data_IF_158799419804
#
_entry.id   IF_158799419804
#
_cell.length_a   1.000
_cell.length_b   1.000
_cell.length_c   1.000
_cell.angle_alpha   90.00
_cell.angle_beta   90.00
_cell.angle_gamma   90.00
#
_symmetry.space_group_name_H-M   'P 1'
#
loop_
_entity.id
_entity.type
_entity.pdbx_description
1 polymer ?
#
# COMPACT_ATOMS: atom_id res chain seq x y z
N UNK A 1 21.18 26.67 -35.46
CA UNK A 1 21.47 25.16 -34.83
C UNK A 1 21.56 24.58 -33.51
N UNK A 2 22.25 25.74 -33.07
CA UNK A 2 22.41 25.19 -31.29
C UNK A 2 21.42 25.76 -30.67
N UNK A 3 20.81 26.66 -30.53
CA UNK A 3 19.26 26.67 -29.88
C UNK A 3 18.22 26.01 -31.04
N UNK A 4 18.07 25.59 -31.94
CA UNK A 4 16.98 24.58 -32.32
C UNK A 4 17.36 23.54 -31.76
N UNK A 5 18.72 22.63 -31.69
CA UNK A 5 18.92 21.81 -31.54
C UNK A 5 18.28 21.60 -30.04
N UNK A 6 18.94 22.38 -28.96
CA UNK A 6 18.36 22.48 -27.26
C UNK A 6 16.80 22.53 -27.43
N UNK A 7 16.22 23.35 -28.30
CA UNK A 7 14.47 23.38 -28.16
C UNK A 7 13.63 21.93 -28.98
N UNK A 8 14.71 21.20 -29.96
CA UNK A 8 14.02 20.29 -29.82
C UNK A 8 14.20 18.86 -29.01
N UNK A 9 15.23 18.90 -28.49
CA UNK A 9 15.87 18.18 -26.93
C UNK A 9 14.82 18.18 -25.76
N UNK A 10 14.57 19.50 -25.68
CA UNK A 10 13.52 19.89 -24.67
C UNK A 10 12.01 19.15 -25.10
N UNK A 11 11.80 19.51 -26.43
CA UNK A 11 10.11 19.34 -26.67
C UNK A 11 10.24 17.62 -26.58
N UNK A 12 10.78 16.94 -26.56
CA UNK A 12 11.42 15.41 -27.13
C UNK A 12 11.27 15.16 -25.42
N UNK A 13 11.96 15.73 -24.93
CA UNK A 13 11.76 15.34 -22.90
C UNK A 13 10.50 15.29 -22.64
N UNK A 14 9.90 17.13 -22.62
CA UNK A 14 8.49 16.80 -22.27
C UNK A 14 7.50 15.52 -22.90
N UNK A 15 7.57 16.00 -24.03
CA UNK A 15 6.80 14.88 -24.64
C UNK A 15 7.36 13.02 -24.06
N UNK A 16 8.10 12.61 -24.09
CA UNK A 16 8.61 11.38 -23.07
C UNK A 16 7.98 11.45 -21.86
N UNK A 17 7.99 12.39 -20.94
CA UNK A 17 7.69 12.78 -19.50
C UNK A 17 6.48 12.27 -19.99
N UNK A 18 5.36 13.45 -20.77
CA UNK A 18 4.39 12.98 -20.97
C UNK A 18 3.36 11.80 -21.67
N UNK A 19 4.16 11.18 -21.72
CA UNK A 19 3.64 9.76 -22.13
C UNK A 19 3.65 8.70 -21.24
N UNK A 20 5.06 9.20 -20.46
CA UNK A 20 5.19 7.95 -19.29
C UNK A 20 4.43 8.37 -18.38
N UNK A 21 4.06 9.71 -18.03
CA UNK A 21 3.32 9.57 -17.13
C UNK A 21 1.47 9.63 -17.58
N UNK A 22 1.31 9.26 -18.68
CA UNK A 22 -0.20 8.63 -19.20
C UNK A 22 -0.09 7.59 -19.49
N UNK A 23 1.13 6.22 -19.40
CA UNK A 23 1.19 5.26 -19.08
C UNK A 23 1.05 4.68 -17.64
N UNK A 24 2.12 5.68 -16.90
CA UNK A 24 1.79 5.17 -15.60
C UNK A 24 0.04 5.29 -14.85
N UNK A 25 -0.61 6.48 -15.34
CA UNK A 25 -1.51 6.74 -14.73
C UNK A 25 -2.69 5.69 -15.03
N UNK A 26 -2.49 5.11 -16.26
CA UNK A 26 -3.48 3.98 -17.06
C UNK A 26 -3.52 2.89 -16.31
N UNK A 27 -1.86 2.32 -16.34
CA UNK A 27 -1.39 1.32 -15.10
C UNK A 27 -2.19 1.44 -13.75
N UNK A 28 -2.22 2.46 -13.39
CA UNK A 28 -2.66 2.52 -11.78
C UNK A 28 -4.42 2.78 -11.93
N UNK A 29 -4.90 3.27 -13.11
CA UNK A 29 -6.43 3.22 -13.09
C UNK A 29 -6.84 1.80 -13.35
N UNK A 30 -6.09 0.63 -13.81
CA UNK A 30 -6.61 -0.61 -14.23
C UNK A 30 -6.45 -1.35 -13.12
N UNK A 31 -5.11 -1.01 -12.26
CA UNK A 31 -4.76 -1.68 -10.84
C UNK A 31 -6.02 -2.13 -10.08
N UNK A 32 -5.85 -3.48 -9.08
CA UNK A 32 -6.48 -3.60 -8.69
C UNK A 32 -7.03 -2.64 -7.32
N UNK A 33 -5.90 -1.84 -7.04
CA UNK A 33 -5.93 -0.71 -5.78
C UNK A 33 -6.68 0.89 -6.62
N UNK A 34 -6.24 0.87 -7.88
CA UNK A 34 -6.79 2.43 -8.58
C UNK A 34 -8.36 2.06 -8.79
N UNK A 35 -8.74 1.10 -9.21
CA UNK A 35 -10.49 0.67 -9.47
C UNK A 35 -10.89 0.80 -8.09
N UNK A 36 -10.52 0.56 -6.74
CA UNK A 36 -11.06 0.72 -5.36
C UNK A 36 -10.85 1.89 -4.87
N UNK A 37 -9.55 2.82 -5.04
CA UNK A 37 -9.06 4.07 -4.58
C UNK A 37 -10.14 5.14 -5.30
N UNK A 38 -10.53 6.20 -4.21
CA UNK A 38 -10.85 7.68 -5.05
C UNK A 38 -9.66 8.40 -5.27
N UNK A 39 -8.56 7.95 -5.07
CA UNK A 39 -7.58 8.81 -4.74
C UNK A 39 -6.87 9.05 -6.51
N UNK A 40 -6.44 10.48 -6.90
CA UNK A 40 -5.74 10.35 -8.38
C UNK A 40 -4.27 9.81 -8.33
N UNK A 41 -3.24 9.27 -9.28
CA UNK A 41 -2.77 8.70 -9.19
C UNK A 41 -1.21 9.72 -8.48
N UNK A 42 -1.17 11.04 -8.86
CA UNK A 42 -0.43 11.86 -8.21
C UNK A 42 -0.35 12.11 -7.24
N UNK A 43 -1.76 12.18 -6.27
CA UNK A 43 -2.07 11.99 -4.57
C UNK A 43 -1.24 10.71 -4.02
N UNK A 44 -1.21 9.59 -5.05
CA UNK A 44 -0.66 8.13 -4.29
C UNK A 44 0.90 8.44 -4.28
N UNK A 45 1.60 9.16 -5.74
CA UNK A 45 2.62 9.12 -5.39
C UNK A 45 3.57 10.39 -4.60
N UNK A 46 2.68 11.22 -3.79
CA UNK A 46 3.08 11.83 -2.87
C UNK A 46 2.53 11.74 -1.31
N UNK A 47 2.04 10.86 -1.52
CA UNK A 47 1.54 9.90 0.08
C UNK A 47 2.38 8.42 0.01
N UNK A 48 3.43 8.11 0.67
CA UNK A 48 4.36 7.16 1.21
C UNK A 48 3.52 5.88 1.43
N UNK A 49 2.48 6.10 2.54
CA UNK A 49 1.86 4.84 2.61
C UNK A 49 0.68 4.20 1.70
N UNK A 50 0.29 5.08 0.76
CA UNK A 50 -0.65 4.93 -0.23
C UNK A 50 0.23 4.32 -1.53
N UNK A 51 1.59 4.53 -1.73
CA UNK A 51 2.55 4.48 -2.79
C UNK A 51 3.00 2.87 -2.31
N UNK A 52 3.29 2.42 -1.11
CA UNK A 52 3.21 1.02 -0.65
C UNK A 52 2.70 0.29 -0.66
N UNK A 53 1.08 0.71 -0.55
CA UNK A 53 -0.25 0.12 -0.96
C UNK A 53 -0.76 -0.32 -2.33
N UNK A 54 -0.27 0.58 -3.18
CA UNK A 54 -0.57 0.63 -4.55
C UNK A 54 0.67 -0.22 -5.13
N UNK A 55 1.97 -0.19 -4.74
CA UNK A 55 3.09 -1.24 -5.12
C UNK A 55 3.10 -2.56 -4.58
N UNK A 56 2.25 -3.17 -3.43
CA UNK A 56 1.87 -4.40 -2.71
C UNK A 56 1.07 -4.64 -3.96
N UNK A 57 -0.17 -3.44 -4.15
CA UNK A 57 -1.03 -4.65 -5.45
C UNK A 57 -1.22 -4.64 -6.66
N UNK A 58 0.62 -4.07 -6.95
CA UNK A 58 1.19 -4.24 -8.53
C UNK A 58 1.83 -5.80 -8.44
N UNK A 59 2.21 -5.74 -7.45
CA UNK A 59 3.19 -7.47 -7.00
C UNK A 59 1.79 -8.55 -6.75
N UNK A 60 0.41 -8.35 -6.08
CA UNK A 60 -0.19 -9.40 -6.02
C UNK A 60 -1.04 -9.05 -7.35
N UNK A 61 -1.13 -8.28 -8.39
CA UNK A 61 -1.72 -8.29 -9.41
C UNK A 61 -1.20 -9.37 -10.45
N UNK A 62 0.16 -9.48 -10.24
CA UNK A 62 0.87 -10.15 -11.20
C UNK A 62 1.04 -11.56 -10.94
N UNK A 63 0.46 -11.91 -9.60
CA UNK A 63 0.79 -13.47 -9.27
C UNK A 63 -0.68 -13.99 -9.98
N UNK A 64 -0.39 -15.54 -10.87
CA UNK A 64 -1.20 -16.23 -11.29
C UNK A 64 -2.58 -16.48 -10.43
N UNK A 65 -2.27 -16.10 -9.07
CA UNK A 65 -3.26 -17.10 -8.49
C UNK A 65 -4.40 -16.27 -8.26
N UNK A 66 -5.57 -16.99 -8.38
CA UNK A 66 -6.91 -16.52 -8.22
C UNK A 66 -7.35 -16.03 -7.59
N UNK A 67 -7.92 -14.49 -7.11
CA UNK A 67 -7.82 -13.65 -6.15
C UNK A 67 -8.50 -12.81 -6.17
N UNK A 68 -9.25 -12.53 -5.19
CA UNK A 68 -9.69 -10.55 -4.78
C UNK A 68 -9.01 -10.03 -3.37
N UNK A 69 -8.93 -8.68 -3.96
CA UNK A 69 -8.20 -8.21 -3.12
C UNK A 69 -8.94 -6.65 -2.93
N UNK A 70 -9.17 -6.31 -1.53
CA UNK A 70 -10.18 -5.12 -1.26
C UNK A 70 -9.18 -4.32 -0.28
N UNK A 71 -8.63 -3.54 -0.37
CA UNK A 71 -7.82 -2.21 0.01
C UNK A 71 -8.87 -0.99 0.83
N UNK A 72 -7.96 -0.95 1.79
CA UNK A 72 -8.28 0.23 3.09
C UNK A 72 -9.86 -0.32 3.34
N UNK A 73 -9.14 -1.30 4.00
CA UNK A 73 -11.07 -1.73 4.62
C UNK A 73 -11.53 -1.40 6.19
N UNK A 74 -12.39 -0.51 6.47
CA UNK A 74 -12.38 -0.20 7.60
C UNK A 74 -13.75 -1.32 8.49
N UNK A 75 -13.11 -2.12 9.64
CA UNK A 75 -13.96 -2.67 10.17
C UNK A 75 -14.24 -2.25 11.15
N UNK A 76 -15.40 -2.74 12.40
CA UNK A 76 -15.42 -2.24 13.55
C UNK A 76 -14.22 -3.01 14.63
N UNK A 77 -14.30 -2.12 15.91
CA UNK A 77 -13.22 -3.04 17.00
C UNK A 77 -14.78 -3.63 17.56
N UNK A 78 -14.48 -3.35 19.20
CA UNK A 78 -15.17 -3.38 20.31
C UNK A 78 -16.10 -2.56 20.80
N UNK A 79 -15.88 -1.16 20.73
CA UNK A 79 -16.58 -0.46 21.07
C UNK A 79 -17.53 0.41 19.84
N UNK A 80 -18.74 0.87 19.92
CA UNK A 80 -19.38 1.63 19.03
C UNK A 80 -19.00 2.62 18.40
N UNK A 81 -18.62 3.26 17.56
CA UNK A 81 -17.57 4.40 16.64
C UNK A 81 -16.89 3.77 16.58
N UNK A 82 -15.69 2.72 17.01
CA UNK A 82 -14.25 3.01 16.94
C UNK A 82 -14.26 1.20 15.79
N UNK A 83 -13.43 1.84 14.59
CA UNK A 83 -12.55 1.37 13.19
C UNK A 83 -11.15 1.02 13.78
N UNK A 84 -10.99 0.16 12.68
CA UNK A 84 -9.71 0.05 12.30
C UNK A 84 -9.45 -0.11 11.23
N UNK A 85 -8.71 0.30 10.02
CA UNK A 85 -8.43 0.10 8.72
C UNK A 85 -7.25 -0.97 8.50
N UNK A 86 -7.70 -1.71 7.71
CA UNK A 86 -6.72 -3.37 7.17
C UNK A 86 -6.31 -2.52 6.13
N UNK A 87 -4.80 -2.38 5.67
CA UNK A 87 -4.35 -1.58 4.52
C UNK A 87 -4.64 -2.99 3.27
N UNK A 88 -4.62 -4.18 3.37
CA UNK A 88 -5.18 -5.14 2.20
C UNK A 88 -5.83 -6.32 2.65
N UNK A 89 -6.94 -6.81 2.75
CA UNK A 89 -7.04 -8.07 2.54
C UNK A 89 -7.19 -9.12 1.28
N UNK A 90 -6.47 -10.06 1.14
CA UNK A 90 -6.41 -10.91 -0.11
C UNK A 90 -7.42 -11.96 0.42
N UNK A 91 -8.32 -12.55 -0.97
CA UNK A 91 -9.29 -13.36 -0.40
C UNK A 91 -8.75 -14.73 -1.89
N UNK A 92 -8.53 -16.07 -1.40
CA UNK A 92 -8.56 -16.54 -2.67
C UNK A 92 -8.18 -18.23 -1.86
N UNK A 93 -8.79 -18.99 -2.69
CA UNK A 93 -9.18 -20.06 -2.74
C UNK A 93 -7.80 -21.35 -1.75
N UNK A 94 -7.05 -20.56 -1.21
CA UNK A 94 -6.51 -21.26 -0.08
C UNK A 94 -6.60 -20.54 1.41
N UNK A 95 -7.04 -19.08 1.28
CA UNK A 95 -7.77 -18.72 2.54
C UNK A 95 -8.12 -17.03 2.41
N UNK A 96 -8.07 -16.52 3.47
CA UNK A 96 -8.01 -14.70 3.86
C UNK A 96 -6.65 -14.98 4.48
N UNK A 97 -6.22 -13.42 3.30
CA UNK A 97 -5.03 -12.78 4.11
C UNK A 97 -4.86 -11.32 4.16
N UNK A 98 -4.80 -11.52 5.88
CA UNK A 98 -4.82 -9.92 5.92
C UNK A 98 -2.92 -8.87 5.89
N UNK A 99 -2.89 -8.24 4.69
CA UNK A 99 -1.87 -7.78 4.90
C UNK A 99 -1.43 -6.49 5.74
N UNK A 100 -0.47 -6.05 6.24
CA UNK A 100 -0.54 -4.69 6.90
C UNK A 100 1.43 -4.15 5.74
N UNK A 101 1.07 -3.02 5.67
CA UNK A 101 1.64 -2.58 4.64
C UNK A 101 2.44 -1.34 5.24
N UNK A 102 3.80 -1.74 5.36
CA UNK A 102 4.68 -0.03 5.88
C UNK A 102 6.09 0.08 4.72
N UNK A 103 5.76 1.11 4.61
CA UNK A 103 6.52 1.83 3.38
C UNK A 103 7.92 2.59 4.26
N UNK A 104 8.58 2.06 5.13
CA UNK A 104 9.70 2.95 5.39
C UNK A 104 10.71 3.20 4.67
N UNK A 105 12.01 3.99 4.96
CA UNK A 105 12.97 4.35 3.79
C UNK A 105 14.22 4.31 5.10
N UNK A 106 13.98 4.06 6.03
CA UNK A 106 15.84 3.42 7.05
C UNK A 106 15.89 2.07 7.26
N UNK A 107 16.69 2.20 7.99
CA UNK A 107 16.83 0.44 8.45
C UNK A 107 16.18 0.29 9.47
N UNK A 108 15.24 -0.75 9.52
CA UNK A 108 14.30 -1.34 11.02
C UNK A 108 14.40 -2.11 11.76
N UNK A 109 14.73 -1.97 12.67
CA UNK A 109 14.74 -2.49 14.18
C UNK A 109 13.53 -2.86 15.09
N UNK A 110 13.54 -4.01 15.32
CA UNK A 110 12.72 -4.59 15.89
C UNK A 110 11.96 -5.78 15.95
N UNK A 111 11.40 -6.67 16.96
CA UNK A 111 11.25 -8.11 17.12
C UNK A 111 9.90 -8.64 17.48
N UNK A 112 9.59 -9.70 17.46
CA UNK A 112 7.57 -9.71 17.49
C UNK A 112 7.27 -9.52 18.82
N UNK A 113 7.89 -9.63 20.12
CA UNK A 113 8.33 -9.40 21.24
C UNK A 113 8.21 -7.90 21.34
N UNK A 114 8.21 -7.36 20.78
CA UNK A 114 8.95 -5.87 21.23
C UNK A 114 7.52 -4.97 20.75
N UNK A 115 6.75 -3.95 21.59
CA UNK A 115 5.69 -3.34 21.59
C UNK A 115 5.98 -2.37 21.09
N UNK A 116 7.06 -1.63 20.01
CA UNK A 116 7.12 -0.64 19.22
C UNK A 116 8.50 -1.05 18.36
N UNK A 117 8.81 -1.30 17.07
CA UNK A 117 9.57 -0.94 16.81
C UNK A 117 10.45 0.70 16.20
N UNK A 118 11.60 0.48 15.82
CA UNK A 118 12.21 1.71 15.20
C UNK A 118 12.83 1.61 14.01
N UNK A 119 12.66 2.96 13.20
CA UNK A 119 12.98 3.46 12.13
C UNK A 119 13.89 3.88 12.44
N UNK A 120 15.51 3.54 11.79
CA UNK A 120 16.46 4.89 11.66
C UNK A 120 16.78 5.30 10.49
N UNK A 121 16.59 6.49 10.60
CA UNK A 121 16.89 7.52 9.04
C UNK A 121 17.83 8.52 9.16
N UNK A 122 18.73 8.52 8.55
CA UNK A 122 19.47 10.12 8.99
C UNK A 122 20.33 10.06 10.00
N UNK A 123 20.26 9.05 10.92
CA UNK A 123 20.76 9.65 12.04
C UNK A 123 20.07 9.31 13.30
N UNK A 124 18.91 9.58 13.01
CA UNK A 124 17.77 9.99 13.72
C UNK A 124 16.77 8.59 13.80
N UNK A 125 15.99 8.22 15.03
CA UNK A 125 15.49 7.31 15.25
C UNK A 125 13.64 7.88 15.50
N UNK A 126 13.17 6.80 14.73
CA UNK A 126 11.52 6.85 14.85
C UNK A 126 10.98 5.82 15.23
N UNK A 127 10.30 5.77 16.57
CA UNK A 127 9.15 5.00 16.96
C UNK A 127 7.80 4.87 16.44
N UNK A 128 7.68 2.86 16.35
CA UNK A 128 6.15 3.08 15.72
C UNK A 128 6.04 1.70 16.27
N UNK A 129 4.49 1.74 16.08
CA UNK A 129 3.85 0.47 16.55
C UNK A 129 4.26 -0.93 16.27
N UNK A 130 4.18 -2.21 16.58
CA UNK A 130 5.08 -3.33 16.12
C UNK A 130 4.15 -3.55 14.85
N UNK A 131 4.50 -3.94 13.58
CA UNK A 131 3.27 -4.03 12.66
C UNK A 131 2.49 -5.63 12.62
N UNK A 132 3.77 -6.50 13.70
CA UNK A 132 2.95 -8.03 13.28
C UNK A 132 1.82 -7.83 14.69
N UNK A 133 1.90 -7.30 15.83
CA UNK A 133 0.88 -6.72 16.60
C UNK A 133 -0.61 -6.23 16.12
N UNK A 134 0.14 -5.42 15.34
CA UNK A 134 -1.05 -3.97 14.64
C UNK A 134 -2.07 -5.39 13.62
N UNK A 135 -1.02 -6.10 13.18
CA UNK A 135 -1.37 -7.32 12.13
C UNK A 135 -2.74 -8.19 12.50
N UNK A 136 -1.71 -9.14 13.72
CA UNK A 136 -2.56 -10.23 14.77
C UNK A 136 -3.59 -9.43 15.43
N UNK A 137 -4.01 -7.77 15.32
CA UNK A 137 -4.75 -7.21 15.69
C UNK A 137 -6.39 -7.07 14.98
N UNK A 138 -5.68 -6.85 13.74
CA UNK A 138 -6.45 -6.52 12.62
C UNK A 138 -7.11 -8.01 12.74
N UNK A 139 -6.49 -9.24 12.20
CA UNK A 139 -6.83 -10.65 12.24
C UNK A 139 -8.05 -11.00 12.51
N UNK A 140 -7.82 -10.82 14.07
CA UNK A 140 -8.96 -10.72 15.49
C UNK A 140 -9.95 -10.29 15.29
N UNK A 141 -9.87 -9.00 14.70
CA UNK A 141 -10.87 -8.10 14.62
C UNK A 141 -12.17 -8.70 13.13
N UNK A 142 -11.62 -9.01 12.18
CA UNK A 142 -11.96 -9.87 10.96
C UNK A 142 -12.39 -10.94 11.09
N UNK A 143 -11.78 -12.02 12.00
CA UNK A 143 -12.35 -12.88 12.34
C UNK A 143 -13.88 -12.93 13.20
N UNK A 144 -14.03 -12.59 14.13
CA UNK A 144 -14.90 -11.72 14.94
C UNK A 144 -15.96 -11.17 13.80
N UNK A 145 -15.72 -10.70 12.96
CA UNK A 145 -16.78 -9.73 11.79
C UNK A 145 -17.68 -11.08 11.18
N UNK A 146 -16.48 -12.01 10.25
CA UNK A 146 -16.88 -12.95 9.65
C UNK A 146 -17.22 -13.91 10.45
N UNK A 147 -17.02 -13.98 11.84
CA UNK A 147 -18.09 -15.06 12.75
C UNK A 147 -16.64 -16.44 12.33
N UNK A 148 -15.37 -16.53 12.02
CA UNK A 148 -14.79 -17.40 11.86
C UNK A 148 -14.32 -17.62 12.76
N UNK A 149 -13.09 -18.77 12.89
CA UNK A 149 -11.85 -18.78 14.43
C UNK A 149 -12.30 -19.68 15.74
N UNK A 150 -13.42 -19.34 15.79
CA UNK A 150 -13.78 -20.15 17.23
C UNK A 150 -14.30 -21.65 17.11
N UNK A 151 -13.33 -22.17 16.56
CA UNK A 151 -13.02 -23.88 17.32
C UNK A 151 -11.82 -24.16 18.21
#
# INVERSE_FOLDING_TARGET
MLNDLFAYVVVFTVLIVGITAYIENTKYKNSSYGKQSTRSFWNILNDKGARGEYRMSELLDKSSLEKKLLFNVYIPKKKEDDTTEIDIIMICTKGIYVLENKNYSGWIFGSEKDRRWCETLNGKKYFFYNPIRQNNTHIKYLEKLLQIGEE
#
